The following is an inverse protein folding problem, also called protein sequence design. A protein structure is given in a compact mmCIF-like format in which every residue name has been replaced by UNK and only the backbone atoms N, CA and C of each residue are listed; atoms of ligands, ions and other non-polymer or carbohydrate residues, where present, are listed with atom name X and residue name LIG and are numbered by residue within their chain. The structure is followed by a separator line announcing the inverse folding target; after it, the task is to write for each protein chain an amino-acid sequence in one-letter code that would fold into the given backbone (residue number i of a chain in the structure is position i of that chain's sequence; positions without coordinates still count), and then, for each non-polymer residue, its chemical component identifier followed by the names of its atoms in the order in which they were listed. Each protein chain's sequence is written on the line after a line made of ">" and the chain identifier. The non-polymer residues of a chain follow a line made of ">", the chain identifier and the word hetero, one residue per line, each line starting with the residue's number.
data_IF_326789721073
#
_entry.id   IF_326789721073
#
_cell.length_a   1.000
_cell.length_b   1.000
_cell.length_c   1.000
_cell.angle_alpha   90.00
_cell.angle_beta   90.00
_cell.angle_gamma   90.00
#
_symmetry.space_group_name_H-M   'P 1'
#
loop_
_entity.id
_entity.type
_entity.pdbx_description
1 polymer ?
#
# COMPACT_ATOMS: atom_id res chain seq x y z
N UNK A 1 -14.63 -46.57 34.54
CA UNK A 1 -13.63 -45.79 34.21
C UNK A 1 -14.45 -44.61 34.32
N UNK A 2 -13.91 -43.23 34.88
CA UNK A 2 -14.48 -42.45 35.41
C UNK A 2 -14.29 -41.33 34.02
N UNK A 3 -15.88 -40.82 33.72
CA UNK A 3 -16.37 -40.42 32.25
C UNK A 3 -15.57 -38.64 32.57
N UNK A 4 -15.23 -38.02 33.69
CA UNK A 4 -14.66 -36.96 34.12
C UNK A 4 -13.33 -36.30 33.45
N UNK A 5 -12.49 -37.44 33.57
CA UNK A 5 -11.23 -37.65 32.80
C UNK A 5 -11.05 -36.58 31.31
N UNK A 6 -11.84 -37.90 30.80
CA UNK A 6 -11.67 -37.38 28.84
C UNK A 6 -12.21 -36.13 28.51
N UNK A 7 -13.31 -35.60 29.74
CA UNK A 7 -13.74 -34.20 29.64
C UNK A 7 -12.85 -32.96 29.02
N UNK A 8 -12.35 -33.23 30.72
CA UNK A 8 -11.65 -32.31 30.95
C UNK A 8 -10.31 -31.75 30.09
N UNK A 9 -9.86 -33.00 29.75
CA UNK A 9 -9.45 -32.91 28.48
C UNK A 9 -9.50 -32.50 26.99
N UNK A 10 -10.70 -32.90 26.91
CA UNK A 10 -11.30 -32.17 25.42
C UNK A 10 -11.39 -30.82 25.87
N UNK A 11 -11.77 -30.21 27.30
CA UNK A 11 -12.34 -29.02 27.50
C UNK A 11 -11.01 -27.56 27.20
N UNK A 12 -9.49 -28.35 27.81
CA UNK A 12 -8.26 -27.96 28.08
C UNK A 12 -8.05 -27.65 26.32
N UNK A 13 -8.12 -28.50 25.33
CA UNK A 13 -7.40 -28.64 24.18
C UNK A 13 -8.22 -27.49 23.14
N UNK A 14 -9.66 -27.88 23.73
CA UNK A 14 -10.78 -26.88 22.88
C UNK A 14 -10.13 -24.99 23.33
N UNK A 15 -9.45 -25.14 24.36
CA UNK A 15 -9.37 -23.66 25.06
C UNK A 15 -8.15 -23.44 24.28
N UNK A 16 -7.07 -24.48 24.45
CA UNK A 16 -5.94 -24.03 23.45
C UNK A 16 -6.22 -23.71 22.50
N UNK A 17 -6.83 -24.14 21.86
CA UNK A 17 -7.20 -24.24 20.54
C UNK A 17 -7.71 -22.59 19.96
N UNK A 18 -8.90 -22.19 20.47
CA UNK A 18 -9.07 -21.38 20.61
C UNK A 18 -8.34 -20.15 21.36
N UNK A 19 -7.57 -19.80 21.78
CA UNK A 19 -6.15 -19.01 22.17
C UNK A 19 -5.73 -19.10 20.67
N UNK A 20 -4.93 -19.95 20.22
CA UNK A 20 -4.13 -20.34 18.84
C UNK A 20 -4.40 -19.30 18.39
N UNK A 21 -6.15 -19.34 17.87
CA UNK A 21 -6.62 -19.05 17.01
C UNK A 21 -7.01 -17.32 17.00
N UNK A 22 -6.73 -16.87 18.11
CA UNK A 22 -6.64 -15.75 18.53
C UNK A 22 -5.83 -14.88 18.91
N UNK A 23 -4.70 -15.70 18.72
CA UNK A 23 -3.18 -15.23 18.76
C UNK A 23 -3.15 -15.02 17.02
N UNK A 24 -3.05 -15.83 16.22
CA UNK A 24 -3.27 -15.74 15.26
C UNK A 24 -4.04 -15.24 14.11
N UNK A 25 -4.76 -14.41 14.66
CA UNK A 25 -6.00 -13.99 13.82
C UNK A 25 -4.98 -12.20 14.41
N UNK A 26 -4.32 -11.94 15.08
CA UNK A 26 -3.49 -10.79 15.40
C UNK A 26 -2.06 -10.76 13.98
N UNK A 27 -1.65 -11.51 13.47
CA UNK A 27 -1.09 -12.08 12.62
C UNK A 27 -1.02 -12.04 11.15
N UNK A 28 -2.72 -12.51 11.22
CA UNK A 28 -3.07 -12.84 9.72
C UNK A 28 -4.14 -12.09 9.69
N UNK A 29 -4.78 -10.75 9.81
CA UNK A 29 -5.50 -10.03 9.86
C UNK A 29 -5.09 -8.63 8.45
N UNK A 30 -5.84 -8.24 7.77
CA UNK A 30 -6.05 -7.08 6.49
C UNK A 30 -4.94 -6.07 7.13
N UNK A 31 -4.27 -5.89 6.02
CA UNK A 31 -3.01 -5.22 6.14
C UNK A 31 -2.22 -5.83 6.66
N UNK A 32 -1.15 -6.91 6.70
CA UNK A 32 -0.24 -7.67 7.45
C UNK A 32 0.81 -7.51 6.07
N UNK A 33 2.25 -6.65 6.57
CA UNK A 33 2.80 -6.62 5.22
C UNK A 33 2.49 -4.88 4.84
N UNK A 34 1.19 -4.14 5.04
CA UNK A 34 1.08 -2.66 4.64
C UNK A 34 2.51 -2.15 5.81
N UNK A 35 3.00 -1.13 5.09
CA UNK A 35 3.78 -0.18 5.90
C UNK A 35 3.94 1.15 5.25
N UNK A 36 4.08 2.05 5.82
CA UNK A 36 4.47 3.74 5.60
C UNK A 36 6.13 3.81 6.28
N UNK A 37 7.03 4.26 5.23
CA UNK A 37 8.21 4.42 5.22
C UNK A 37 8.39 6.15 5.45
N UNK A 38 8.59 6.67 6.34
CA UNK A 38 9.27 8.51 5.77
C UNK A 38 9.77 8.79 4.87
N UNK A 39 9.83 9.50 3.99
CA UNK A 39 10.82 9.99 3.11
C UNK A 39 11.35 11.45 3.59
N UNK A 40 10.60 12.30 4.03
CA UNK A 40 11.17 13.69 3.81
C UNK A 40 10.19 14.68 4.68
N UNK A 41 10.14 15.89 5.11
CA UNK A 41 9.22 16.64 5.52
C UNK A 41 7.27 15.92 5.72
N UNK A 42 7.38 14.96 6.17
CA UNK A 42 5.98 14.51 6.10
C UNK A 42 5.20 14.11 4.84
N UNK A 43 6.30 13.80 3.96
CA UNK A 43 5.94 13.19 2.57
C UNK A 43 6.93 11.26 3.15
N UNK A 44 5.62 10.13 2.81
CA UNK A 44 6.17 8.87 3.19
C UNK A 44 5.47 7.85 2.34
N UNK A 45 6.48 7.00 1.84
CA UNK A 45 6.01 6.09 0.99
C UNK A 45 5.18 5.01 1.69
N UNK A 46 4.22 4.91 1.44
CA UNK A 46 3.10 4.31 1.59
C UNK A 46 2.62 2.80 0.76
N UNK A 47 2.87 1.71 1.00
CA UNK A 47 2.84 -0.02 0.40
C UNK A 47 1.58 -0.71 1.63
N UNK A 48 0.35 -0.37 0.69
CA UNK A 48 -0.73 -1.33 0.97
C UNK A 48 -1.56 -2.59 0.50
N UNK A 49 -0.25 -3.11 -0.31
CA UNK A 49 0.16 -4.60 -0.74
C UNK A 49 -0.71 -3.79 -2.44
N UNK A 50 0.28 -5.53 -3.14
CA UNK A 50 0.06 -5.56 -4.30
C UNK A 50 0.41 -4.56 -5.58
N UNK A 51 -0.27 -3.87 -5.42
CA UNK A 51 0.16 -2.54 -7.13
C UNK A 51 -0.31 -1.05 -6.14
N UNK A 52 -0.89 -1.53 -5.14
CA UNK A 52 -0.75 -0.15 -4.23
C UNK A 52 0.37 0.36 -3.80
N UNK A 53 1.20 1.04 -4.43
CA UNK A 53 2.12 1.70 -3.72
C UNK A 53 1.89 3.51 -3.87
N UNK A 54 2.05 3.86 -2.83
CA UNK A 54 1.93 5.74 -3.22
C UNK A 54 2.51 6.60 -2.47
N UNK A 55 2.60 7.88 -2.72
CA UNK A 55 3.21 8.72 -1.98
C UNK A 55 2.22 9.60 -1.22
N UNK A 56 2.24 9.44 0.23
CA UNK A 56 1.33 10.26 0.87
C UNK A 56 2.14 11.34 1.65
N UNK A 57 1.36 12.12 1.95
CA UNK A 57 1.74 13.45 2.31
C UNK A 57 0.89 13.52 3.97
N UNK A 58 1.47 13.34 5.36
CA UNK A 58 1.28 13.11 6.68
C UNK A 58 1.63 14.39 7.16
N UNK A 59 2.45 15.24 7.31
CA UNK A 59 3.00 15.91 7.75
C UNK A 59 1.41 17.23 8.26
N UNK A 60 2.35 18.44 9.27
CA UNK A 60 1.32 19.11 10.35
C UNK A 60 0.90 20.57 9.14
N UNK A 61 1.49 20.71 7.59
CA UNK A 61 1.11 21.54 7.21
C UNK A 61 0.13 22.07 6.67
N UNK A 62 -0.50 20.85 6.30
CA UNK A 62 -1.85 20.53 5.50
C UNK A 62 -2.74 19.35 5.33
N UNK A 63 -3.64 19.28 5.06
CA UNK A 63 -4.60 17.81 5.49
C UNK A 63 -3.93 16.66 4.82
N UNK A 64 -3.94 15.85 5.33
CA UNK A 64 -3.69 14.45 5.54
C UNK A 64 -3.95 14.20 3.79
N UNK A 65 -3.27 13.79 2.69
CA UNK A 65 -3.65 13.33 1.50
C UNK A 65 -2.62 11.94 0.60
N UNK A 66 -3.36 11.63 0.21
CA UNK A 66 -2.29 10.71 -1.08
C UNK A 66 -1.99 11.89 -2.20
N UNK A 67 -0.54 11.68 -2.19
CA UNK A 67 -0.04 12.90 -3.02
C UNK A 67 -0.05 12.22 -4.74
N UNK A 68 0.46 10.87 -4.54
CA UNK A 68 0.34 10.16 -5.94
C UNK A 68 -0.25 9.10 -5.54
N UNK A 69 -1.35 8.47 -6.22
CA UNK A 69 -2.48 7.66 -6.01
C UNK A 69 -2.38 6.52 -6.87
N UNK A 70 -1.43 6.37 -7.92
CA UNK A 70 -1.28 4.94 -8.56
C UNK A 70 0.47 4.59 -8.17
N UNK A 71 0.49 3.50 -8.52
CA UNK A 71 2.11 2.52 -8.13
C UNK A 71 2.97 3.02 -8.70
N UNK A 72 3.75 3.80 -7.39
CA UNK A 72 5.24 4.16 -7.10
C UNK A 72 5.99 3.57 -7.28
N UNK A 73 6.76 3.08 -8.53
CA UNK A 73 7.78 2.66 -8.46
C UNK A 73 9.28 2.82 -8.26
N UNK A 74 9.87 3.77 -8.19
CA UNK A 74 11.11 4.85 -7.58
C UNK A 74 10.47 6.00 -7.01
N UNK A 75 11.36 6.37 -6.58
CA UNK A 75 11.07 8.01 -5.59
C UNK A 75 12.77 8.34 -5.64
N UNK A 76 13.06 9.45 -5.91
CA UNK A 76 14.40 10.06 -5.51
C UNK A 76 13.98 11.32 -4.75
N UNK A 77 14.25 11.63 -3.66
CA UNK A 77 14.77 12.94 -2.97
C UNK A 77 15.92 14.16 -3.41
N UNK A 78 15.81 15.12 -4.81
CA UNK A 78 17.16 15.71 -5.27
C UNK A 78 16.73 17.50 -4.27
N UNK A 79 17.20 17.84 -3.27
CA UNK A 79 17.29 19.24 -3.08
C UNK A 79 15.74 19.54 -2.66
N UNK A 80 14.93 20.38 -3.32
CA UNK A 80 13.57 21.06 -2.40
C UNK A 80 12.63 19.91 -3.21
N UNK A 81 12.83 18.77 -4.21
CA UNK A 81 12.24 18.06 -5.00
C UNK A 81 12.12 16.81 -4.38
N UNK A 82 10.66 16.12 -4.70
CA UNK A 82 10.85 14.99 -4.75
C UNK A 82 10.03 14.32 -6.12
N UNK A 83 11.02 13.48 -7.00
CA UNK A 83 11.14 13.24 -7.90
C UNK A 83 10.92 12.08 -7.78
N UNK A 84 9.26 11.55 -8.75
CA UNK A 84 8.50 10.46 -8.46
C UNK A 84 8.46 9.35 -9.73
N UNK A 85 8.72 7.77 -10.26
CA UNK A 85 8.42 7.37 -11.41
C UNK A 85 7.13 6.63 -10.75
N UNK A 86 5.80 6.35 -11.77
CA UNK A 86 4.89 5.20 -11.25
C UNK A 86 4.46 5.10 -12.53
N UNK A 87 3.56 4.31 -12.54
CA UNK A 87 2.43 3.61 -13.13
C UNK A 87 1.10 3.95 -12.89
N UNK A 88 0.59 4.47 -14.14
CA UNK A 88 -1.12 4.45 -14.42
C UNK A 88 -1.49 2.96 -13.95
N UNK A 89 -2.70 2.84 -12.93
CA UNK A 89 -3.67 1.74 -13.13
C UNK A 89 -4.91 2.16 -14.17
N UNK A 90 -4.47 1.11 -15.04
CA UNK A 90 -5.84 1.10 -16.18
C UNK A 90 -6.86 0.21 -16.02
N UNK A 91 -8.21 1.02 -15.85
CA UNK A 91 -9.50 0.41 -15.60
C UNK A 91 -10.07 0.22 -16.85
N UNK A 92 -10.53 -1.40 -17.39
CA UNK A 92 -11.08 -1.80 -18.50
C UNK A 92 -12.23 -2.55 -18.18
N UNK A 93 -12.90 -2.77 -19.12
CA UNK A 93 -13.81 -4.18 -19.33
C UNK A 93 -13.87 -4.88 -20.23
N UNK A 94 -14.14 -6.28 -19.53
CA UNK A 94 -13.95 -7.30 -20.64
C UNK A 94 -15.48 -7.88 -21.45
N UNK A 95 -15.18 -8.41 -22.16
CA UNK A 95 -16.17 -8.88 -23.14
C UNK A 95 -17.37 -9.14 -22.44
N UNK A 96 -16.92 -10.58 -21.62
CA UNK A 96 -18.23 -11.18 -19.80
C UNK A 96 -18.50 -9.87 -19.18
N UNK A 97 -18.46 -8.02 -19.69
CA UNK A 97 -19.02 -7.46 -19.23
C UNK A 97 -18.32 -7.11 -17.17
N UNK A 98 -17.77 -7.78 -16.85
CA UNK A 98 -16.70 -7.82 -15.62
C UNK A 98 -15.48 -6.81 -15.60
N UNK A 99 -15.78 -5.65 -14.87
CA UNK A 99 -14.61 -4.65 -14.80
C UNK A 99 -13.38 -5.19 -14.29
N UNK A 100 -12.15 -5.13 -14.77
CA UNK A 100 -10.27 -5.46 -14.76
C UNK A 100 -9.90 -4.27 -14.40
N UNK A 101 -8.68 -4.57 -13.46
CA UNK A 101 -7.72 -3.62 -13.65
C UNK A 101 -6.13 -4.08 -13.93
N UNK A 102 -4.87 -3.39 -14.41
CA UNK A 102 -3.89 -3.81 -14.61
C UNK A 102 -3.15 -2.04 -14.69
N UNK A 103 -2.05 -2.62 -14.32
CA UNK A 103 -1.12 -1.57 -14.29
C UNK A 103 -0.67 -0.74 -15.92
N UNK A 104 -0.36 0.68 -16.13
CA UNK A 104 -0.18 0.19 -17.36
C UNK A 104 1.28 -0.03 -17.81
N UNK A 105 1.80 -0.40 -18.72
CA UNK A 105 3.35 -0.29 -18.96
C UNK A 105 4.11 1.00 -19.74
N UNK A 106 3.31 1.81 -19.08
CA UNK A 106 3.70 3.43 -19.62
C UNK A 106 3.81 3.98 -18.08
N UNK A 107 5.30 4.70 -18.04
CA UNK A 107 5.41 5.62 -16.96
C UNK A 107 5.52 7.16 -16.91
N UNK A 108 4.76 7.32 -15.78
CA UNK A 108 4.54 8.30 -15.72
C UNK A 108 5.77 9.00 -14.60
N UNK A 109 6.49 10.42 -14.93
CA UNK A 109 7.24 11.17 -13.60
C UNK A 109 6.47 12.21 -13.42
N UNK A 110 6.54 12.11 -12.16
CA UNK A 110 6.22 13.74 -11.01
C UNK A 110 7.17 14.24 -10.41
N UNK A 111 7.09 15.60 -10.26
CA UNK A 111 7.60 16.21 -9.34
C UNK A 111 7.02 17.03 -8.15
N UNK A 112 7.46 16.52 -6.85
CA UNK A 112 6.71 17.35 -5.86
C UNK A 112 7.45 18.35 -5.23
N UNK A 113 7.37 19.37 -4.92
CA UNK A 113 8.68 20.59 -4.64
C UNK A 113 8.16 20.43 -2.87
N UNK A 114 8.31 20.17 -2.21
CA UNK A 114 8.60 19.41 -1.15
C UNK A 114 7.93 20.58 -0.04
N UNK A 115 8.88 21.81 -0.30
CA UNK A 115 8.00 22.69 0.48
C UNK A 115 7.38 23.62 0.35
N UNK A 116 6.66 23.80 -1.26
CA UNK A 116 5.37 24.32 -1.54
C UNK A 116 4.51 23.61 -1.63
N UNK A 117 4.19 22.29 -1.37
CA UNK A 117 3.56 20.90 -2.00
C UNK A 117 2.74 21.08 -3.66
N UNK A 118 3.76 21.75 -4.45
CA UNK A 118 3.49 21.83 -5.54
C UNK A 118 3.94 20.53 -6.37
N UNK A 119 2.74 19.87 -7.14
CA UNK A 119 2.68 18.92 -7.37
C UNK A 119 2.61 18.89 -9.38
N UNK A 120 3.46 18.25 -9.54
CA UNK A 120 3.60 18.67 -11.68
C UNK A 120 4.14 17.18 -12.21
N UNK A 121 3.25 17.73 -13.66
CA UNK A 121 3.85 15.48 -14.05
C UNK A 121 4.76 16.11 -14.82
N UNK A 122 5.66 15.47 -15.48
CA UNK A 122 6.83 15.94 -16.22
C UNK A 122 6.50 15.63 -17.49
N UNK A 123 6.34 16.48 -18.72
CA UNK A 123 6.36 16.68 -20.04
C UNK A 123 6.85 15.16 -21.20
N UNK A 124 8.18 14.33 -20.37
CA UNK A 124 8.77 13.08 -21.01
C UNK A 124 8.12 11.89 -20.81
N UNK A 125 6.51 12.57 -19.69
CA UNK A 125 5.67 10.87 -18.79
C UNK A 125 5.13 10.16 -20.18
N UNK A 126 4.98 10.69 -21.06
CA UNK A 126 3.92 9.98 -21.61
C UNK A 126 3.54 8.67 -22.72
N UNK A 127 4.94 8.51 -22.67
CA UNK A 127 5.46 7.36 -24.04
C UNK A 127 6.77 6.77 -23.58
N UNK A 128 7.03 6.52 -22.40
CA UNK A 128 8.55 5.95 -22.02
C UNK A 128 7.82 4.69 -21.13
N UNK A 129 8.26 3.59 -21.49
CA UNK A 129 7.89 2.31 -21.63
C UNK A 129 8.86 1.99 -19.50
N UNK A 130 7.97 1.62 -18.83
CA UNK A 130 8.77 1.22 -17.61
C UNK A 130 10.04 0.34 -18.00
N UNK A 131 11.02 0.46 -17.46
CA UNK A 131 12.34 -0.33 -17.55
C UNK A 131 12.34 -1.50 -16.56
#
# INVERSE_FOLDING_TARGET
>A
MSLKKPIKVILVALTLFALLLVVASQFLGPGVGDFADPIINGYEYNYAGGNEINIVYTGNERSKQIVIDSRVDEYKVDGDRLLVARRPREIYRTDDGVTRTRLSSICEYWIININTHQVEMTPKSRDVACK
#
